data_IF_823125787071
#
_entry.id   IF_823125787071
#
_cell.length_a   1.000
_cell.length_b   1.000
_cell.length_c   1.000
_cell.angle_alpha   90.00
_cell.angle_beta   90.00
_cell.angle_gamma   90.00
#
_symmetry.space_group_name_H-M   'P 1'
#
loop_
_entity.id
_entity.type
_entity.pdbx_description
1 polymer ?
#
# COMPACT_ATOMS: atom_id res chain seq x y z
N UNK A 1 -33.56 8.80 10.90
CA UNK A 1 -33.08 9.14 9.87
C UNK A 1 -31.85 9.09 10.44
N UNK A 2 -30.41 8.62 9.69
CA UNK A 2 -29.39 8.24 9.86
C UNK A 2 -28.46 9.60 9.81
N UNK A 3 -27.80 9.91 11.11
CA UNK A 3 -26.70 10.76 11.62
C UNK A 3 -25.41 10.18 10.58
N UNK A 4 -24.83 11.35 9.92
CA UNK A 4 -23.52 11.45 9.26
C UNK A 4 -22.27 10.87 10.28
N UNK A 5 -21.53 10.03 10.30
CA UNK A 5 -20.26 10.14 10.95
C UNK A 5 -19.55 11.33 10.12
N UNK A 6 -19.14 12.18 11.10
CA UNK A 6 -18.50 13.16 11.45
C UNK A 6 -16.93 12.97 10.78
N UNK A 7 -16.20 12.36 11.28
CA UNK A 7 -15.22 12.63 10.42
C UNK A 7 -15.13 11.36 9.11
N UNK A 8 -15.99 11.11 8.67
CA UNK A 8 -16.16 10.81 7.24
C UNK A 8 -14.88 11.39 6.06
N UNK A 9 -14.93 12.63 6.08
CA UNK A 9 -14.26 13.85 5.46
C UNK A 9 -13.13 13.18 5.56
N UNK A 10 -12.22 12.80 6.42
CA UNK A 10 -10.82 12.76 7.12
C UNK A 10 -10.60 10.90 6.86
N UNK A 11 -11.62 10.16 7.05
CA UNK A 11 -11.50 8.70 6.75
C UNK A 11 -10.99 8.59 5.20
N UNK A 12 -11.63 9.45 3.97
CA UNK A 12 -11.46 9.87 2.74
C UNK A 12 -10.30 9.70 2.52
N UNK A 13 -10.14 10.97 2.88
CA UNK A 13 -8.40 11.29 2.81
C UNK A 13 -7.38 10.86 3.44
N UNK A 14 -7.69 10.34 4.45
CA UNK A 14 -6.67 8.74 5.03
C UNK A 14 -6.81 7.70 4.20
N UNK A 15 -7.71 7.19 3.76
CA UNK A 15 -7.71 5.84 2.58
C UNK A 15 -6.80 6.54 1.19
N UNK A 16 -7.08 7.72 0.48
CA UNK A 16 -6.61 8.13 -0.49
C UNK A 16 -4.51 8.30 -0.25
N UNK A 17 -4.50 8.61 0.73
CA UNK A 17 -3.07 8.72 1.69
C UNK A 17 -2.64 7.66 1.46
N UNK A 18 -3.35 6.05 1.72
CA UNK A 18 -2.95 4.91 2.01
C UNK A 18 -2.57 4.02 0.21
N UNK A 19 -3.53 5.28 -0.31
CA UNK A 19 -3.39 4.72 -1.87
C UNK A 19 -2.32 5.00 -2.69
N UNK A 20 -1.62 6.14 -2.28
CA UNK A 20 -0.74 6.87 -2.51
C UNK A 20 0.44 6.12 -2.39
N UNK A 21 0.56 6.11 -0.98
CA UNK A 21 1.57 5.23 0.00
C UNK A 21 1.49 3.72 -0.61
N UNK A 22 0.72 2.95 -1.12
CA UNK A 22 0.84 1.65 -1.58
C UNK A 22 1.35 2.14 -2.88
N UNK A 23 0.99 3.06 -4.14
CA UNK A 23 1.54 3.11 -5.19
C UNK A 23 2.93 3.35 -5.20
N UNK A 24 3.49 4.61 -4.38
CA UNK A 24 4.68 4.77 -4.37
C UNK A 24 5.57 3.31 -3.63
N UNK A 25 5.14 2.47 -2.89
CA UNK A 25 5.83 1.36 -2.19
C UNK A 25 5.66 -0.02 -3.52
N UNK A 26 5.27 0.11 -4.42
CA UNK A 26 5.16 -0.48 -5.82
C UNK A 26 5.86 0.12 -6.49
N UNK A 27 6.10 1.52 -6.93
CA UNK A 27 6.86 1.69 -7.34
C UNK A 27 8.56 1.64 -7.38
N UNK A 28 8.96 1.88 -5.80
CA UNK A 28 10.10 1.64 -5.48
C UNK A 28 10.16 0.45 -5.49
N UNK A 29 9.25 -0.85 -5.41
CA UNK A 29 9.87 -2.38 -5.81
C UNK A 29 10.02 -2.24 -6.66
N UNK A 30 9.20 -2.07 -8.29
CA UNK A 30 9.56 -2.06 -9.39
C UNK A 30 10.94 -1.78 -9.71
N UNK A 31 11.64 -0.41 -9.08
CA UNK A 31 12.82 0.65 -8.92
C UNK A 31 13.80 -0.84 -8.62
N UNK A 32 13.76 -0.95 -7.52
CA UNK A 32 14.44 -2.14 -6.90
C UNK A 32 14.66 -3.81 -7.73
N UNK A 33 13.82 -3.93 -8.42
CA UNK A 33 13.79 -5.14 -9.15
C UNK A 33 14.91 -4.96 -10.17
N UNK A 34 14.58 -3.51 -10.88
CA UNK A 34 15.02 -3.10 -12.27
C UNK A 34 16.65 -2.98 -11.84
N UNK A 35 17.20 -2.24 -10.55
CA UNK A 35 18.23 -2.42 -10.05
C UNK A 35 19.27 -3.88 -9.69
N UNK A 36 18.60 -4.78 -9.32
CA UNK A 36 19.02 -6.03 -9.25
C UNK A 36 19.13 -6.17 -10.82
N UNK A 37 18.10 -6.76 -11.34
CA UNK A 37 18.72 -6.79 -12.88
C UNK A 37 19.93 -6.60 -13.26
N UNK A 38 20.24 -5.27 -12.80
CA UNK A 38 21.12 -4.62 -13.76
C UNK A 38 22.45 -4.69 -13.38
N UNK A 39 22.21 -4.99 -11.95
CA UNK A 39 23.56 -5.80 -10.79
C UNK A 39 24.03 -6.74 -11.40
N UNK A 40 23.09 -8.08 -11.77
CA UNK A 40 23.18 -9.05 -12.00
C UNK A 40 23.79 -9.17 -13.55
N UNK A 41 23.17 -8.51 -14.33
CA UNK A 41 23.78 -7.99 -16.00
C UNK A 41 25.29 -7.50 -15.82
N UNK A 42 25.48 -6.76 -15.26
CA UNK A 42 26.74 -6.15 -15.02
C UNK A 42 27.87 -6.90 -14.61
N UNK A 43 27.63 -8.16 -13.23
CA UNK A 43 28.08 -8.81 -12.73
C UNK A 43 28.49 -10.22 -13.59
N UNK A 44 27.64 -10.20 -14.68
CA UNK A 44 27.85 -11.80 -15.67
C UNK A 44 28.87 -10.94 -16.93
N UNK A 45 28.53 -9.77 -17.27
CA UNK A 45 29.10 -9.77 -18.60
C UNK A 45 31.02 -8.97 -17.91
N UNK A 46 31.19 -9.08 -16.63
CA UNK A 46 32.72 -9.09 -15.76
C UNK A 46 33.00 -10.29 -15.59
N UNK A 47 32.31 -11.58 -15.56
CA UNK A 47 32.66 -12.39 -14.99
C UNK A 47 33.09 -13.39 -17.11
N UNK A 48 31.66 -12.95 -17.66
CA UNK A 48 32.81 -13.33 -19.00
C UNK A 48 33.32 -12.96 -19.37
N UNK A 49 33.84 -11.79 -19.31
CA UNK A 49 34.67 -10.95 -20.33
C UNK A 49 35.94 -11.82 -19.46
N UNK A 50 36.86 -12.75 -20.30
CA UNK A 50 37.92 -13.42 -20.09
C UNK A 50 39.46 -12.72 -20.34
N UNK A 51 40.39 -12.71 -20.47
CA UNK A 51 41.92 -12.70 -21.19
C UNK A 51 41.57 -13.95 -22.11
N UNK A 52 41.54 -13.84 -23.43
CA UNK A 52 41.89 -14.50 -24.39
C UNK A 52 43.64 -14.13 -24.54
N UNK A 53 44.47 -15.16 -25.08
CA UNK A 53 45.57 -14.79 -25.42
C UNK A 53 46.13 -14.22 -26.62
N UNK A 54 46.50 -12.69 -25.95
CA UNK A 54 46.34 -11.64 -27.15
C UNK A 54 48.43 -11.41 -27.39
N UNK A 55 48.57 -11.47 -28.91
CA UNK A 55 49.67 -11.38 -29.06
C UNK A 55 50.05 -9.93 -29.16
N UNK A 56 49.19 -9.14 -29.31
CA UNK A 56 49.76 -7.76 -29.72
C UNK A 56 48.84 -6.63 -28.27
N UNK A 57 50.16 -5.57 -28.00
CA UNK A 57 50.00 -5.51 -26.72
C UNK A 57 48.49 -4.00 -27.05
N UNK A 58 48.88 -3.83 -28.07
CA UNK A 58 47.26 -2.62 -28.33
C UNK A 58 46.01 -3.68 -27.47
N UNK A 59 46.06 -4.41 -27.85
CA UNK A 59 44.62 -5.51 -28.25
C UNK A 59 44.47 -5.87 -26.17
N UNK A 60 46.06 -6.31 -25.69
CA UNK A 60 46.14 -6.39 -24.59
C UNK A 60 45.71 -5.34 -23.69
N UNK A 61 45.99 -4.21 -23.91
CA UNK A 61 45.56 -2.99 -22.93
C UNK A 61 44.38 -2.93 -23.23
N UNK A 62 43.83 -2.55 -24.69
CA UNK A 62 42.09 -2.57 -24.63
C UNK A 62 41.52 -3.46 -23.47
N UNK A 63 42.02 -4.79 -23.59
CA UNK A 63 41.24 -6.29 -22.91
C UNK A 63 40.86 -5.52 -21.47
N UNK A 64 42.53 -4.87 -20.85
CA UNK A 64 42.63 -4.57 -19.66
C UNK A 64 41.04 -3.34 -19.31
N UNK A 65 41.48 -2.63 -20.23
CA UNK A 65 40.77 -1.20 -19.89
C UNK A 65 39.27 -1.26 -19.92
N UNK A 66 38.77 -2.54 -21.21
CA UNK A 66 37.29 -2.84 -20.59
C UNK A 66 36.63 -3.32 -19.52
N UNK A 67 37.89 -4.43 -18.99
CA UNK A 67 37.65 -4.76 -17.56
C UNK A 67 37.70 -4.48 -16.68
N UNK A 68 38.20 -2.94 -16.45
CA UNK A 68 38.14 -2.30 -15.33
C UNK A 68 36.96 -1.19 -15.45
N UNK A 69 36.80 -0.85 -17.06
CA UNK A 69 35.33 -0.20 -17.33
C UNK A 69 34.01 -1.07 -16.71
N UNK A 70 34.16 -2.18 -16.71
CA UNK A 70 32.99 -3.81 -16.24
C UNK A 70 32.97 -3.67 -15.28
N UNK A 71 34.07 -4.14 -14.10
CA UNK A 71 34.15 -3.77 -12.62
C UNK A 71 33.55 -2.32 -12.16
N UNK A 72 34.06 -1.06 -13.17
CA UNK A 72 33.16 0.30 -12.54
C UNK A 72 31.84 -0.21 -12.43
N UNK A 73 31.27 -0.22 -13.51
CA UNK A 73 29.94 -0.31 -14.05
C UNK A 73 29.31 -1.20 -13.07
N UNK A 74 29.71 -2.69 -12.15
CA UNK A 74 29.59 -3.93 -11.71
C UNK A 74 29.22 -3.10 -9.90
N UNK A 75 30.05 -2.26 -9.70
CA UNK A 75 30.27 -1.57 -8.58
C UNK A 75 29.27 -0.16 -8.55
N UNK A 76 29.21 0.35 -9.68
CA UNK A 76 27.57 1.39 -9.83
C UNK A 76 26.31 0.77 -9.97
N UNK A 77 26.54 -0.54 -10.62
CA UNK A 77 24.95 -1.57 -10.19
C UNK A 77 24.77 -1.50 -8.91
N UNK A 78 25.71 -2.06 -8.65
CA UNK A 78 26.00 -2.99 -6.54
C UNK A 78 25.29 -1.58 -6.10
N UNK A 79 25.82 -0.68 -6.04
CA UNK A 79 25.50 1.17 -5.09
C UNK A 79 24.21 1.29 -5.66
N UNK A 80 23.65 1.35 -6.73
CA UNK A 80 22.31 1.98 -6.88
C UNK A 80 21.44 0.80 -6.51
N UNK A 81 21.46 -1.03 -6.43
CA UNK A 81 20.57 -1.90 -6.05
C UNK A 81 20.57 -1.75 -4.35
N UNK A 82 21.62 -1.28 -3.44
CA UNK A 82 21.42 -0.99 -2.25
C UNK A 82 20.64 0.16 -2.20
N UNK A 83 20.70 1.60 -2.37
CA UNK A 83 19.83 2.74 -2.64
C UNK A 83 18.72 2.25 -2.81
N UNK A 84 18.26 1.35 -3.94
CA UNK A 84 16.99 0.96 -4.43
C UNK A 84 16.29 0.28 -3.22
N UNK A 85 17.06 -0.85 -2.62
CA UNK A 85 16.77 -1.14 -0.84
C UNK A 85 16.49 -0.47 -0.21
N UNK A 86 17.68 0.51 -0.17
CA UNK A 86 16.93 1.57 1.15
C UNK A 86 15.41 2.27 1.00
N UNK A 87 15.46 2.86 -0.51
CA UNK A 87 14.57 3.18 -0.65
C UNK A 87 13.04 2.76 -0.45
N UNK A 88 12.86 1.41 -0.87
CA UNK A 88 12.03 0.47 -0.16
C UNK A 88 11.53 0.49 1.14
N UNK A 89 12.92 -0.07 2.09
CA UNK A 89 12.63 0.05 3.62
C UNK A 89 11.96 1.93 3.42
N UNK A 90 12.46 2.81 3.02
CA UNK A 90 11.70 4.04 3.23
C UNK A 90 10.44 4.06 3.29
N UNK A 91 9.88 3.76 2.05
CA UNK A 91 8.27 3.43 1.44
C UNK A 91 7.70 2.52 2.42
N UNK A 92 8.00 1.53 3.30
CA UNK A 92 7.67 0.57 3.35
C UNK A 92 7.32 1.35 4.95
N UNK A 93 7.91 2.02 5.40
CA UNK A 93 7.82 3.12 6.98
C UNK A 93 6.93 3.59 7.15
N UNK A 94 7.45 4.40 5.83
CA UNK A 94 5.92 5.47 5.13
C UNK A 94 4.43 4.93 5.22
N UNK A 95 4.52 3.83 4.35
CA UNK A 95 2.94 3.07 4.25
C UNK A 95 2.51 2.49 5.70
N UNK A 96 3.52 1.92 6.52
CA UNK A 96 2.95 1.46 7.58
C UNK A 96 2.56 2.66 8.50
N UNK A 97 2.76 4.12 8.72
CA UNK A 97 2.64 5.00 9.34
C UNK A 97 0.95 5.33 9.25
N UNK A 98 0.77 5.38 7.11
CA UNK A 98 0.05 5.63 6.82
C UNK A 98 -1.67 4.76 7.49
N UNK A 99 -1.24 3.30 7.34
CA UNK A 99 -1.70 2.51 8.11
C UNK A 99 -2.28 2.45 10.15
N UNK A 100 -1.30 2.52 10.48
CA UNK A 100 -1.26 3.13 11.69
C UNK A 100 -2.10 4.04 12.21
N UNK A 101 -2.37 5.61 11.17
CA UNK A 101 -3.27 6.40 11.40
C UNK A 101 -4.74 6.29 10.71
N UNK A 102 -4.96 5.55 9.62
CA UNK A 102 -5.75 4.98 9.12
C UNK A 102 -7.11 4.17 10.12
N UNK A 103 -6.45 3.20 10.71
CA UNK A 103 -7.36 2.02 11.12
C UNK A 103 -7.94 2.12 12.44
N UNK A 104 -7.48 3.09 13.41
CA UNK A 104 -8.46 3.56 14.18
C UNK A 104 -9.49 4.63 14.01
N UNK A 105 -9.37 5.19 12.60
CA UNK A 105 -10.59 5.93 12.06
C UNK A 105 -11.68 4.97 11.61
N UNK A 106 -10.78 3.50 10.72
CA UNK A 106 -11.75 2.60 10.17
C UNK A 106 -12.53 2.02 11.44
N UNK A 107 -11.90 2.26 12.84
CA UNK A 107 -12.86 1.37 13.60
C UNK A 107 -14.04 2.04 14.40
N UNK A 108 -13.58 3.60 14.21
CA UNK A 108 -14.31 4.73 14.57
C UNK A 108 -15.41 4.67 13.82
N UNK A 109 -15.36 4.68 12.74
CA UNK A 109 -16.63 4.20 11.29
C UNK A 109 -17.24 2.97 11.48
N UNK A 110 -16.99 2.13 11.66
CA UNK A 110 -17.77 0.50 12.14
C UNK A 110 -18.13 1.10 13.46
N UNK A 111 -17.82 1.14 14.57
CA UNK A 111 -18.84 1.70 15.25
C UNK A 111 -20.25 2.56 15.46
N UNK A 112 -19.33 3.75 14.64
CA UNK A 112 -20.82 4.55 14.55
C UNK A 112 -22.12 3.85 13.30
N UNK A 113 -21.79 2.91 12.37
CA UNK A 113 -22.67 2.16 11.69
C UNK A 113 -22.98 1.02 12.51
N UNK A 114 -22.78 0.43 13.46
CA UNK A 114 -22.97 -0.16 14.22
C UNK A 114 -24.39 -0.17 15.22
N UNK A 115 -23.50 1.62 15.60
CA UNK A 115 -24.71 2.41 16.56
C UNK A 115 -25.61 2.60 15.92
N UNK A 116 -25.64 3.15 14.44
CA UNK A 116 -26.75 3.53 13.93
C UNK A 116 -27.77 2.89 13.22
N UNK A 117 -27.19 1.39 12.90
CA UNK A 117 -28.25 0.40 13.08
C UNK A 117 -28.83 -0.10 14.42
N UNK A 118 -28.53 0.09 15.63
CA UNK A 118 -29.57 -0.41 16.77
C UNK A 118 -29.76 0.83 16.70
N UNK A 119 -29.89 2.40 16.21
CA UNK A 119 -30.80 3.32 16.64
C UNK A 119 -32.07 3.16 15.83
N UNK A 120 -31.09 2.73 14.29
CA UNK A 120 -32.77 2.12 13.73
C UNK A 120 -33.52 2.02 13.92
N UNK A 121 -32.97 -0.17 14.17
CA UNK A 121 -34.25 -0.75 15.11
C UNK A 121 -35.01 -0.66 16.00
N UNK A 122 -34.48 0.03 17.05
CA UNK A 122 -35.24 0.62 18.04
C UNK A 122 -36.13 1.81 17.66
N UNK A 123 -36.07 2.40 16.63
CA UNK A 123 -37.36 3.34 16.03
C UNK A 123 -38.08 2.74 15.34
N UNK A 124 -37.75 2.04 14.54
CA UNK A 124 -38.94 0.46 14.04
C UNK A 124 -39.41 0.05 14.71
N UNK A 125 -39.10 -0.54 15.88
CA UNK A 125 -39.92 -1.47 17.03
C UNK A 125 -40.55 -0.23 17.53
N UNK A 126 -40.46 0.77 18.47
CA UNK A 126 -40.71 2.13 18.71
C UNK A 126 -42.66 2.23 17.89
N UNK A 127 -42.37 2.57 16.31
CA UNK A 127 -43.27 2.46 15.33
C UNK A 127 -44.39 1.49 15.17
N UNK A 128 -43.51 -0.20 15.78
CA UNK A 128 -44.64 -1.00 15.41
C UNK A 128 -45.25 -1.22 16.65
N UNK A 129 -45.12 -0.94 18.27
CA UNK A 129 -45.45 -1.09 18.97
C UNK A 129 -46.55 -0.02 19.21
N UNK A 130 -46.36 1.08 18.59
CA UNK A 130 -47.50 2.16 18.54
C UNK A 130 -48.84 1.72 17.44
N UNK A 131 -48.35 0.87 16.28
CA UNK A 131 -49.24 0.79 15.44
C UNK A 131 -50.09 -0.65 16.32
N UNK A 132 -49.44 -1.54 17.01
CA UNK A 132 -50.15 -2.43 17.80
C UNK A 132 -50.76 -2.07 18.81
N UNK A 133 -50.48 -0.88 19.59
CA UNK A 133 -51.54 -0.22 20.76
C UNK A 133 -52.77 0.51 20.36
N UNK A 134 -52.53 1.31 19.03
CA UNK A 134 -53.21 2.07 18.37
C UNK A 134 -54.47 0.70 17.87
N UNK A 135 -54.03 0.12 17.63
CA UNK A 135 -55.26 -0.96 16.58
C UNK A 135 -56.02 -2.23 18.00
N UNK A 136 -55.43 -2.00 19.25
CA UNK A 136 -56.36 -2.57 19.95
C UNK A 136 -56.69 -1.51 20.97
N UNK A 137 -56.64 -0.38 20.66
CA UNK A 137 -57.80 0.36 21.01
C UNK A 137 -58.63 1.00 20.79
N UNK A 138 -58.51 0.52 19.41
CA UNK A 138 -60.08 0.46 18.29
C UNK A 138 -60.46 -0.79 17.82
N UNK A 139 -60.62 -1.69 19.20
CA UNK A 139 -61.45 -2.65 19.13
C UNK A 139 -62.90 -2.20 20.47
N UNK A 140 -63.66 -1.51 20.10
CA UNK A 140 -64.95 -1.52 20.86
C UNK A 140 -65.31 -2.87 20.83
N UNK A 141 -64.96 -4.44 21.14
CA UNK A 141 -65.88 -5.39 21.63
C UNK A 141 -66.99 -4.90 21.86
N UNK A 142 -68.54 -5.25 21.07
CA UNK A 142 -69.53 -4.75 21.36
C UNK A 142 -70.05 -5.55 22.63
N UNK A 143 -70.91 -4.55 23.19
CA UNK A 143 -71.64 -5.70 24.36
C UNK A 143 -72.35 -6.28 24.26
N UNK A 144 -72.46 -7.68 24.50
CA UNK A 144 -74.26 -8.38 25.07
C UNK A 144 -74.04 -10.20 25.04
#
# INVERSE_FOLDING_TARGET
MSRPFRLAGLLRFRKLQEDQAAADLAVAHSARRAALRRQDLAQGQLAEHGFDPVEDTGAWLSTVATRAALRGLASEAGAASELASLEVARREEAWSQTRRQLVPLEKLADKHAEREAVEDLRQEQIVLDEIGSSSTTDDPRDES
#
